data_IF_651190791697
#
_entry.id   IF_651190791697
#
_cell.length_a   1.000
_cell.length_b   1.000
_cell.length_c   1.000
_cell.angle_alpha   90.00
_cell.angle_beta   90.00
_cell.angle_gamma   90.00
#
_symmetry.space_group_name_H-M   'P 1'
#
loop_
_entity.id
_entity.type
_entity.pdbx_description
1 polymer ?
#
# COMPACT_ATOMS: atom_id res chain seq x y z
N UNK A 1 -19.45 7.46 -4.87
CA UNK A 1 -18.04 6.80 -5.70
C UNK A 1 -17.54 6.51 -4.53
N UNK A 2 -16.46 5.47 -4.59
CA UNK A 2 -15.62 5.04 -3.20
C UNK A 2 -14.13 5.51 -3.86
N UNK A 3 -13.34 5.85 -2.32
CA UNK A 3 -12.33 6.79 -2.39
C UNK A 3 -11.85 5.59 -1.59
N UNK A 4 -10.63 5.10 -2.14
CA UNK A 4 -9.72 3.73 -1.29
C UNK A 4 -7.82 4.47 -1.52
N UNK A 5 -7.45 4.46 -0.58
CA UNK A 5 -5.83 4.63 -0.58
C UNK A 5 -5.87 6.07 -0.68
N UNK A 6 -5.47 7.07 0.26
CA UNK A 6 -5.53 8.31 -0.04
C UNK A 6 -3.43 8.84 0.82
N UNK A 7 -3.13 9.28 0.28
CA UNK A 7 -1.85 9.73 0.03
C UNK A 7 -1.68 10.99 -0.28
N UNK A 8 -0.78 11.90 0.91
CA UNK A 8 -0.22 12.97 1.08
C UNK A 8 1.20 13.28 0.49
N UNK A 9 1.12 14.40 -0.24
CA UNK A 9 2.55 14.93 -0.52
C UNK A 9 3.64 15.36 0.19
N UNK A 10 2.95 15.85 1.29
CA UNK A 10 3.43 16.68 2.82
C UNK A 10 2.40 16.23 3.86
N UNK A 11 2.98 17.06 4.78
CA UNK A 11 2.26 16.55 6.47
C UNK A 11 1.37 17.97 5.97
N UNK A 12 -0.23 18.14 5.90
CA UNK A 12 -1.21 19.30 6.73
C UNK A 12 -0.63 20.19 7.08
N UNK A 13 0.11 20.05 7.90
CA UNK A 13 0.79 21.05 9.36
C UNK A 13 1.59 21.99 8.61
N UNK A 14 1.97 21.29 7.51
CA UNK A 14 3.59 21.66 7.00
C UNK A 14 2.92 23.55 6.06
N UNK A 15 3.77 24.09 6.38
CA UNK A 15 3.55 25.37 5.80
C UNK A 15 3.25 25.52 4.25
N UNK A 16 3.83 24.34 4.01
CA UNK A 16 4.15 23.51 2.12
C UNK A 16 2.42 23.80 1.65
N UNK A 17 2.77 23.37 0.03
CA UNK A 17 1.27 23.18 -0.31
C UNK A 17 1.27 21.62 -0.31
N UNK A 18 0.29 21.40 0.06
CA UNK A 18 0.25 19.95 -0.24
C UNK A 18 -0.70 19.44 -1.39
N UNK A 19 -0.70 18.07 -2.02
CA UNK A 19 -2.34 17.20 -2.67
C UNK A 19 -2.23 16.15 -2.18
N UNK A 20 -3.57 15.62 -1.94
CA UNK A 20 -4.24 14.51 -1.93
C UNK A 20 -3.88 13.87 -3.15
N UNK A 21 -3.88 12.78 -3.45
CA UNK A 21 -3.91 11.26 -4.20
C UNK A 21 -5.15 10.50 -3.25
N UNK A 22 -6.10 9.91 -4.59
CA UNK A 22 -6.76 8.64 -3.86
C UNK A 22 -7.23 8.23 -4.78
N UNK A 23 -7.23 6.77 -5.04
CA UNK A 23 -8.02 5.83 -5.93
C UNK A 23 -9.62 6.60 -5.85
N UNK A 24 -10.20 6.39 -6.75
CA UNK A 24 -11.76 6.86 -7.24
C UNK A 24 -12.29 5.40 -7.93
N UNK A 25 -13.27 5.01 -7.29
CA UNK A 25 -14.53 3.74 -7.67
C UNK A 25 -15.59 4.02 -7.71
N UNK A 26 -16.14 4.30 -9.37
CA UNK A 26 -17.20 4.65 -9.57
C UNK A 26 -17.65 3.70 -10.80
N UNK A 27 -18.99 2.95 -10.26
CA UNK A 27 -19.21 1.52 -10.72
C UNK A 27 -17.63 0.79 -11.60
N UNK A 28 -17.85 0.44 -12.49
CA UNK A 28 -16.61 -0.15 -13.37
C UNK A 28 -15.37 0.54 -13.89
N UNK A 29 -15.50 1.74 -13.22
CA UNK A 29 -14.97 2.91 -13.77
C UNK A 29 -13.52 3.06 -12.52
N UNK A 30 -12.48 2.86 -12.89
CA UNK A 30 -11.50 3.12 -11.67
C UNK A 30 -10.41 4.39 -12.61
N UNK A 31 -10.46 5.48 -11.11
CA UNK A 31 -9.27 6.49 -11.95
C UNK A 31 -8.48 6.81 -10.46
N UNK A 32 -7.87 7.84 -10.94
CA UNK A 32 -6.91 8.14 -9.72
C UNK A 32 -7.19 9.80 -9.37
N UNK A 33 -7.79 10.05 -8.90
CA UNK A 33 -8.21 11.73 -8.18
C UNK A 33 -7.42 12.60 -7.42
N UNK A 34 -7.00 13.50 -8.05
CA UNK A 34 -5.96 14.65 -7.35
C UNK A 34 -6.74 16.03 -6.81
N UNK A 35 -6.20 16.55 -5.77
CA UNK A 35 -6.93 17.70 -5.34
C UNK A 35 -5.38 18.34 -4.18
N UNK A 36 -5.97 19.65 -4.67
CA UNK A 36 -5.06 20.15 -3.44
C UNK A 36 -5.58 21.85 -2.92
N UNK A 37 -5.37 22.13 -1.92
CA UNK A 37 -5.97 23.44 -1.54
C UNK A 37 -5.98 24.72 -2.35
N UNK A 38 -7.34 24.84 -2.51
CA UNK A 38 -7.73 26.02 -3.82
C UNK A 38 -8.32 25.47 -5.09
N UNK A 39 -8.60 24.45 -5.18
CA UNK A 39 -9.32 23.39 -6.49
C UNK A 39 -10.52 23.69 -6.00
N UNK A 40 -11.40 23.78 -7.22
CA UNK A 40 -12.62 24.14 -7.03
C UNK A 40 -13.30 22.29 -6.91
N UNK A 41 -12.55 21.62 -7.60
CA UNK A 41 -12.97 20.46 -7.93
C UNK A 41 -11.81 19.17 -8.01
N UNK A 42 -12.08 18.28 -7.48
CA UNK A 42 -11.09 17.21 -8.01
C UNK A 42 -10.52 16.98 -9.43
N UNK A 43 -9.08 16.93 -9.61
CA UNK A 43 -8.74 16.04 -10.84
C UNK A 43 -8.72 14.78 -11.09
N UNK A 44 -9.60 14.51 -12.08
CA UNK A 44 -9.54 12.74 -12.50
C UNK A 44 -8.86 12.31 -13.49
N UNK A 45 -7.63 11.59 -13.12
CA UNK A 45 -7.01 11.01 -14.14
C UNK A 45 -7.46 9.22 -14.34
N UNK A 46 -7.81 9.01 -15.80
CA UNK A 46 -8.33 7.61 -16.15
C UNK A 46 -7.78 6.85 -17.02
N UNK A 47 -7.26 5.64 -16.72
CA UNK A 47 -6.57 5.24 -17.58
C UNK A 47 -6.91 3.19 -17.12
N UNK A 48 -6.04 2.72 -18.26
CA UNK A 48 -6.25 1.39 -17.90
C UNK A 48 -4.94 1.08 -17.22
N UNK A 49 -4.09 1.57 -16.75
CA UNK A 49 -2.95 1.05 -15.69
C UNK A 49 -3.34 1.34 -14.57
N UNK A 50 -4.44 1.91 -14.25
CA UNK A 50 -5.06 2.08 -12.89
C UNK A 50 -6.41 1.26 -12.31
N UNK A 51 -6.66 0.30 -13.62
CA UNK A 51 -7.45 -0.16 -13.33
C UNK A 51 -6.59 -1.69 -12.43
N UNK A 52 -7.35 -2.22 -11.07
CA UNK A 52 -6.72 -3.71 -10.81
C UNK A 52 -5.13 -2.91 -9.76
N UNK A 53 -4.93 -1.33 -9.87
CA UNK A 53 -4.26 -0.86 -8.43
C UNK A 53 -4.67 -1.39 -6.96
N UNK A 54 -3.36 -1.56 -6.12
CA UNK A 54 -3.78 -1.45 -5.11
C UNK A 54 -2.73 -0.37 -4.23
N UNK A 55 -1.45 0.31 -4.38
CA UNK A 55 -0.65 1.34 -3.58
C UNK A 55 -0.74 2.61 -4.11
N UNK A 56 -0.54 3.59 -3.13
CA UNK A 56 0.04 4.45 -3.56
C UNK A 56 1.19 5.09 -2.67
N UNK A 57 2.00 6.33 -3.60
CA UNK A 57 2.97 6.91 -3.00
C UNK A 57 3.66 8.44 -3.48
N UNK A 58 3.97 9.31 -2.58
CA UNK A 58 4.58 10.48 -3.04
C UNK A 58 6.13 10.48 -2.87
N UNK A 59 6.92 10.49 -3.54
CA UNK A 59 8.07 9.99 -3.54
C UNK A 59 9.03 11.06 -4.15
N UNK A 60 9.73 12.24 -3.84
CA UNK A 60 10.71 12.62 -4.59
C UNK A 60 10.08 13.78 -5.53
N UNK A 61 8.91 14.11 -4.87
CA UNK A 61 7.95 15.20 -5.66
C UNK A 61 7.24 14.58 -7.12
N UNK A 62 7.19 13.14 -7.05
CA UNK A 62 6.29 12.21 -8.19
C UNK A 62 5.68 11.21 -7.44
N UNK A 63 4.43 10.69 -8.17
CA UNK A 63 3.66 10.28 -7.31
C UNK A 63 3.35 8.76 -8.00
N UNK A 64 3.65 7.85 -7.33
CA UNK A 64 4.20 6.21 -7.56
C UNK A 64 2.70 5.01 -7.55
N UNK A 65 2.63 4.33 -7.93
CA UNK A 65 1.56 3.24 -8.12
C UNK A 65 2.62 1.49 -8.49
N UNK A 66 1.81 1.04 -7.17
CA UNK A 66 1.88 -0.10 -7.89
C UNK A 66 0.79 -0.95 -7.87
N UNK A 67 0.84 -2.10 -9.34
CA UNK A 67 -0.37 -2.63 -9.52
C UNK A 67 -0.13 -3.98 -8.27
N UNK A 68 -2.00 -4.43 -8.45
CA UNK A 68 -2.02 -5.34 -6.91
C UNK A 68 -1.53 -6.99 -7.39
N UNK A 69 -1.42 -7.44 -8.36
CA UNK A 69 -0.97 -8.87 -8.57
C UNK A 69 0.18 -8.95 -9.22
N UNK A 70 1.31 -7.63 -9.78
CA UNK A 70 2.11 -7.96 -10.15
C UNK A 70 3.66 -6.74 -9.95
N UNK A 71 4.47 -6.70 -10.00
CA UNK A 71 5.42 -5.72 -9.37
C UNK A 71 5.46 -5.09 -10.78
N UNK A 72 4.17 -4.28 -11.30
CA UNK A 72 4.37 -3.27 -12.15
C UNK A 72 4.53 -1.83 -11.37
N UNK A 73 5.58 -1.04 -11.46
CA UNK A 73 5.32 0.07 -11.31
C UNK A 73 4.94 1.50 -12.29
N UNK A 74 4.03 2.43 -11.25
CA UNK A 74 3.96 3.71 -12.46
C UNK A 74 4.19 4.42 -11.67
N UNK A 75 4.55 5.36 -12.77
CA UNK A 75 5.23 7.25 -12.23
C UNK A 75 4.17 8.08 -13.09
N UNK A 76 3.56 9.20 -12.19
CA UNK A 76 2.61 10.27 -12.45
C UNK A 76 3.61 10.94 -12.15
N UNK A 77 4.13 12.06 -13.60
CA UNK A 77 4.42 13.07 -13.41
C UNK A 77 2.94 14.09 -12.86
N UNK A 78 3.52 15.48 -11.98
CA UNK A 78 2.18 16.04 -12.10
C UNK A 78 2.22 17.45 -12.29
N UNK A 79 1.66 18.09 -12.60
CA UNK A 79 1.76 19.97 -13.13
C UNK A 79 1.34 20.49 -12.51
N UNK A 80 1.29 21.36 -11.78
CA UNK A 80 0.79 22.69 -11.00
C UNK A 80 0.57 23.90 -12.66
N UNK A 81 -0.71 23.92 -12.13
CA UNK A 81 -1.33 25.32 -13.07
C UNK A 81 -2.25 26.31 -12.11
N UNK A 82 -2.67 27.49 -12.80
CA UNK A 82 -3.53 28.13 -12.43
C UNK A 82 -4.90 27.58 -11.78
N UNK A 83 -5.19 26.14 -12.26
CA UNK A 83 -6.37 25.41 -12.10
C UNK A 83 -6.13 24.24 -10.91
N UNK A 84 -5.13 24.24 -10.68
CA UNK A 84 -4.54 23.20 -9.60
C UNK A 84 -4.07 22.21 -10.15
N UNK A 85 -3.34 20.92 -9.69
CA UNK A 85 -2.76 19.66 -10.39
C UNK A 85 -3.58 19.11 -10.74
N UNK A 86 -2.72 18.69 -11.29
CA UNK A 86 -2.89 17.80 -12.90
C UNK A 86 -2.15 16.49 -13.26
N UNK A 87 -2.56 15.32 -14.11
CA UNK A 87 -1.37 14.44 -14.50
C UNK A 87 -0.65 14.74 -15.69
N UNK A 88 0.45 15.35 -16.32
CA UNK A 88 1.32 15.48 -17.03
C UNK A 88 1.25 14.41 -18.05
N UNK A 89 1.72 12.94 -17.47
CA UNK A 89 2.73 11.81 -18.09
C UNK A 89 2.50 10.72 -17.25
N UNK A 90 2.31 9.43 -17.48
CA UNK A 90 2.23 8.26 -17.15
C UNK A 90 3.17 7.65 -17.51
N UNK A 91 4.42 7.02 -16.83
CA UNK A 91 5.45 5.93 -17.57
C UNK A 91 5.32 4.64 -16.16
N UNK A 92 5.44 3.52 -17.09
CA UNK A 92 5.98 2.70 -16.36
C UNK A 92 7.10 2.90 -16.21
N UNK A 93 7.70 2.25 -15.17
CA UNK A 93 8.67 2.33 -14.08
C UNK A 93 9.12 0.53 -14.60
N UNK A 94 10.45 0.18 -15.54
CA UNK A 94 10.34 -1.49 -15.68
C UNK A 94 11.58 -1.81 -14.23
N UNK A 95 11.14 -2.92 -13.44
CA UNK A 95 11.21 -3.45 -12.65
C UNK A 95 11.94 -4.46 -13.28
N UNK A 96 13.04 -5.19 -12.60
CA UNK A 96 13.61 -6.43 -13.10
C UNK A 96 12.48 -7.40 -13.39
N UNK A 97 12.92 -8.33 -13.98
CA UNK A 97 12.02 -9.23 -14.52
C UNK A 97 12.22 -10.61 -13.46
N UNK A 98 13.42 -10.59 -12.73
CA UNK A 98 13.66 -11.80 -11.61
C UNK A 98 12.98 -11.88 -10.82
N UNK A 99 11.94 -10.59 -10.09
CA UNK A 99 11.03 -10.82 -9.35
C UNK A 99 10.39 -11.93 -9.64
N UNK A 100 9.38 -12.18 -11.05
CA UNK A 100 8.76 -13.31 -11.33
C UNK A 100 9.13 -14.26 -11.32
N UNK A 101 9.99 -14.39 -11.83
CA UNK A 101 10.81 -16.02 -12.34
C UNK A 101 10.60 -17.21 -10.81
N UNK A 102 10.94 -16.56 -9.94
CA UNK A 102 11.05 -17.98 -8.94
C UNK A 102 9.76 -18.28 -8.39
N UNK A 103 8.36 -18.09 -8.76
CA UNK A 103 7.62 -18.50 -8.23
C UNK A 103 6.22 -18.45 -8.89
N UNK A 104 5.67 -19.31 -9.23
CA UNK A 104 4.50 -20.41 -9.36
C UNK A 104 2.94 -19.79 -8.60
N UNK A 105 3.09 -18.95 -8.56
CA UNK A 105 2.04 -18.39 -7.34
C UNK A 105 1.54 -16.97 -7.57
N UNK A 106 0.56 -16.38 -6.77
CA UNK A 106 -0.02 -15.25 -6.95
C UNK A 106 0.62 -14.22 -6.00
N UNK A 107 1.13 -13.47 -6.37
CA UNK A 107 1.27 -12.06 -6.09
C UNK A 107 0.84 -11.22 -5.40
N UNK A 108 1.31 -10.36 -4.45
CA UNK A 108 0.68 -9.19 -3.42
C UNK A 108 1.67 -8.16 -3.76
N UNK A 109 1.44 -7.41 -4.34
CA UNK A 109 2.34 -5.82 -4.03
C UNK A 109 1.75 -3.98 -3.69
N UNK A 110 2.88 -4.00 -2.44
CA UNK A 110 2.43 -3.12 -1.99
C UNK A 110 3.83 -1.84 -2.46
N UNK A 111 3.72 -0.39 -1.53
CA UNK A 111 4.60 0.36 -1.98
C UNK A 111 4.69 1.55 -0.82
N UNK A 112 5.65 1.94 -0.14
CA UNK A 112 5.83 2.48 1.42
C UNK A 112 7.15 3.49 1.17
N UNK A 113 7.20 4.78 1.36
CA UNK A 113 8.14 5.39 1.45
C UNK A 113 8.69 4.95 2.97
N UNK A 114 10.28 5.09 3.18
CA UNK A 114 10.61 4.38 4.47
C UNK A 114 12.18 5.48 4.51
N UNK A 115 11.96 5.85 5.40
CA UNK A 115 13.30 7.32 5.42
C UNK A 115 13.99 7.44 4.14
N UNK A 116 12.83 7.89 3.62
CA UNK A 116 13.39 8.84 1.98
C UNK A 116 13.87 7.60 0.94
N UNK A 117 13.56 6.41 1.05
CA UNK A 117 13.89 5.48 0.21
C UNK A 117 12.22 4.64 0.11
N UNK A 118 12.45 4.61 -1.60
CA UNK A 118 10.74 3.91 -2.00
C UNK A 118 10.94 2.17 -1.98
N UNK A 119 10.42 1.59 -1.04
CA UNK A 119 9.92 0.24 -0.92
C UNK A 119 9.06 -0.28 -1.64
N UNK A 120 9.16 -1.16 -2.06
CA UNK A 120 8.21 -2.33 -2.49
C UNK A 120 8.04 -3.59 -1.57
N UNK A 121 6.86 -4.34 -1.48
CA UNK A 121 6.92 -5.08 -0.60
C UNK A 121 6.02 -5.95 -1.85
N UNK A 122 6.63 -7.32 -1.47
CA UNK A 122 5.62 -8.76 -2.30
C UNK A 122 5.80 -9.70 -1.47
N UNK A 123 4.32 -9.82 -1.56
CA UNK A 123 4.12 -11.10 -1.01
C UNK A 123 3.75 -12.21 -1.35
N UNK A 124 3.98 -13.42 -1.71
CA UNK A 124 4.13 -14.92 -2.30
C UNK A 124 3.23 -15.40 -2.10
N UNK A 125 2.14 -15.60 -3.06
CA UNK A 125 1.31 -16.45 -1.89
C UNK A 125 0.73 -17.86 -3.15
N UNK A 126 0.90 -19.00 -2.11
CA UNK A 126 0.57 -20.07 -2.79
C UNK A 126 -0.92 -20.68 -3.57
N UNK A 127 -0.61 -20.28 -4.75
CA UNK A 127 -1.95 -20.27 -5.71
C UNK A 127 -2.92 -21.93 -5.82
N UNK A 128 -2.07 -22.87 -5.10
CA UNK A 128 -2.36 -24.15 -5.60
C UNK A 128 -3.99 -24.59 -5.10
N UNK A 129 -4.59 -23.74 -3.96
CA UNK A 129 -5.98 -24.19 -3.35
C UNK A 129 -6.77 -22.83 -3.10
N UNK A 130 -7.80 -22.88 -3.38
CA UNK A 130 -8.85 -21.64 -3.62
C UNK A 130 -9.05 -21.27 -2.52
N UNK A 131 -9.49 -22.24 -1.39
CA UNK A 131 -9.95 -22.38 -0.17
C UNK A 131 -8.64 -21.81 0.63
N UNK A 132 -7.96 -22.14 0.74
CA UNK A 132 -6.33 -21.94 1.83
C UNK A 132 -5.45 -20.79 0.59
N UNK A 133 -5.34 -19.87 0.83
CA UNK A 133 -4.04 -19.02 0.52
C UNK A 133 -3.24 -19.09 1.40
N UNK A 134 -1.72 -19.63 1.38
CA UNK A 134 -1.09 -19.54 2.45
C UNK A 134 -0.03 -18.73 2.06
N UNK A 135 0.55 -17.86 2.87
CA UNK A 135 1.76 -16.83 2.15
C UNK A 135 2.95 -17.46 2.76
N UNK A 136 3.98 -17.77 1.43
CA UNK A 136 5.11 -18.16 1.72
C UNK A 136 6.27 -17.67 1.89
N UNK A 137 6.02 -16.38 1.61
CA UNK A 137 7.26 -15.77 1.77
C UNK A 137 7.07 -14.05 1.58
N UNK A 138 7.81 -13.53 2.27
CA UNK A 138 7.38 -11.59 2.10
C UNK A 138 9.02 -11.42 1.35
N UNK A 139 8.91 -10.74 0.57
CA UNK A 139 10.02 -9.65 0.11
C UNK A 139 10.01 -8.73 -0.03
N UNK A 140 10.64 -7.44 0.89
CA UNK A 140 10.99 -6.16 1.05
C UNK A 140 12.29 -5.42 0.00
N UNK A 141 11.96 -4.85 -0.81
CA UNK A 141 13.16 -4.16 -2.11
C UNK A 141 13.44 -2.52 -2.09
N UNK A 142 14.23 -2.11 -1.83
CA UNK A 142 14.57 -0.55 -2.00
C UNK A 142 14.47 -0.37 -3.34
N UNK A 143 13.61 0.49 -3.81
CA UNK A 143 13.87 0.77 -5.45
C UNK A 143 14.62 1.85 -5.64
N UNK A 144 15.73 1.64 -6.53
CA UNK A 144 16.18 3.10 -7.25
C UNK A 144 15.88 3.05 -7.99
N UNK A 145 14.83 3.93 -8.19
CA UNK A 145 13.81 4.86 -9.30
C UNK A 145 14.53 5.71 -10.13
N UNK A 146 15.95 6.11 -9.98
CA UNK A 146 16.70 7.19 -10.86
C UNK A 146 17.47 6.49 -12.04
N UNK A 147 16.76 5.34 -12.11
CA UNK A 147 17.76 4.02 -13.43
C UNK A 147 17.01 3.57 -14.28
N UNK A 148 17.03 3.18 -15.28
CA UNK A 148 15.81 2.25 -16.24
C UNK A 148 16.73 1.08 -16.93
N UNK A 149 16.85 0.14 -16.32
CA UNK A 149 15.55 -0.09 -15.21
C UNK A 149 16.04 0.01 -14.13
N UNK A 150 14.70 0.10 -12.86
CA UNK A 150 14.82 0.47 -11.45
C UNK A 150 15.89 -0.19 -11.05
N UNK A 151 17.07 -0.04 -10.10
CA UNK A 151 17.79 -0.59 -9.45
C UNK A 151 16.78 -1.58 -8.40
N UNK A 152 17.24 -3.01 -8.22
CA UNK A 152 16.16 -3.58 -6.81
C UNK A 152 17.43 -3.90 -5.80
N UNK A 153 16.90 -3.89 -4.61
CA UNK A 153 17.95 -4.12 -3.29
C UNK A 153 16.95 -4.51 -2.49
N UNK A 154 17.40 -6.05 -2.30
CA UNK A 154 16.29 -6.66 -1.10
C UNK A 154 16.85 -6.14 0.26
N UNK A 155 16.06 -6.24 1.29
CA UNK A 155 16.26 -5.83 2.83
C UNK A 155 16.28 -6.31 3.59
N UNK A 156 16.32 -6.44 4.85
CA UNK A 156 15.93 -7.44 5.63
C UNK A 156 15.74 -7.56 6.88
N UNK A 157 16.02 -5.87 7.32
CA UNK A 157 15.13 -5.15 8.61
C UNK A 157 15.20 -3.41 8.39
N UNK A 158 14.37 -3.18 9.07
CA UNK A 158 14.04 -1.70 8.90
C UNK A 158 14.80 -0.54 9.94
N UNK A 159 15.96 -0.64 10.52
CA UNK A 159 16.72 -0.35 11.99
C UNK A 159 15.89 0.10 12.80
N UNK A 160 14.62 -0.86 13.43
CA UNK A 160 13.86 -0.67 14.63
C UNK A 160 12.39 0.11 13.75
N UNK A 161 12.48 0.49 12.96
CA UNK A 161 11.18 0.72 12.84
C UNK A 161 10.43 -0.52 12.22
N UNK A 162 8.84 0.02 11.82
CA UNK A 162 7.84 -1.72 11.73
C UNK A 162 6.73 -0.78 10.24
N UNK A 163 6.66 -1.30 9.64
CA UNK A 163 5.78 -1.11 8.51
C UNK A 163 4.05 -2.04 8.74
N UNK A 164 2.68 -0.92 8.45
CA UNK A 164 1.44 -1.28 8.42
C UNK A 164 1.40 -1.28 7.03
N UNK A 165 0.44 -2.30 7.07
CA UNK A 165 0.16 -3.11 5.80
C UNK A 165 -1.78 -2.73 6.13
N UNK A 166 -2.56 -1.64 5.45
CA UNK A 166 -4.04 -2.00 5.02
C UNK A 166 -4.49 -2.02 3.93
N UNK A 167 -5.90 -2.21 3.78
CA UNK A 167 -6.99 -2.18 2.66
C UNK A 167 -7.05 -0.24 2.38
N UNK A 168 -6.19 0.53 3.20
CA UNK A 168 -5.97 2.40 2.83
C UNK A 168 -4.66 2.40 2.19
N UNK A 169 -3.97 1.54 2.00
CA UNK A 169 -2.32 1.73 1.16
C UNK A 169 -0.92 0.98 2.93
N UNK A 170 -0.12 1.83 2.60
CA UNK A 170 1.37 1.42 4.18
C UNK A 170 1.50 2.36 4.11
N UNK A 171 2.00 2.73 5.55
CA UNK A 171 2.45 3.38 6.42
C UNK A 171 3.68 2.61 7.30
N UNK A 172 4.85 3.36 7.53
CA UNK A 172 6.13 3.11 8.52
C UNK A 172 5.57 3.97 9.71
N UNK A 173 6.08 3.77 10.55
CA UNK A 173 6.08 3.94 12.39
C UNK A 173 7.21 3.51 13.21
N UNK A 174 7.79 4.24 14.10
CA UNK A 174 9.07 3.78 14.74
C UNK A 174 8.61 3.28 16.03
N UNK A 175 9.29 1.86 15.81
CA UNK A 175 8.43 0.77 17.24
C UNK A 175 9.28 1.26 18.21
N UNK A 176 10.30 2.41 18.87
CA UNK A 176 10.37 2.91 19.75
C UNK A 176 9.99 3.91 20.59
N UNK A 177 8.69 4.27 19.67
CA UNK A 177 7.68 5.28 20.38
C UNK A 177 6.63 4.74 20.78
N UNK A 178 6.42 3.16 20.90
CA UNK A 178 5.14 2.48 21.36
C UNK A 178 5.41 1.27 22.66
N UNK A 179 4.96 1.36 23.39
CA UNK A 179 5.37 0.49 24.58
C UNK A 179 4.78 -0.88 24.13
N UNK A 180 5.92 -1.77 23.98
CA UNK A 180 5.65 -3.20 23.65
C UNK A 180 5.59 -3.24 22.06
N UNK A 181 6.10 -2.55 21.06
CA UNK A 181 6.00 -2.86 20.13
C UNK A 181 7.36 -3.35 19.74
N UNK A 182 7.43 -4.22 18.92
CA UNK A 182 9.01 -4.83 18.55
C UNK A 182 9.38 -4.41 16.78
N UNK A 183 10.58 -3.80 16.56
CA UNK A 183 11.15 -3.35 15.63
C UNK A 183 11.16 -4.53 14.07
N UNK A 184 11.50 -4.20 12.96
CA UNK A 184 11.83 -5.11 11.54
C UNK A 184 10.42 -5.99 11.65
N UNK A 185 9.32 -5.11 11.85
CA UNK A 185 7.86 -6.28 11.96
C UNK A 185 6.86 -5.49 10.54
N UNK A 186 6.33 -6.25 9.97
CA UNK A 186 4.96 -5.72 9.01
C UNK A 186 4.11 -6.09 9.13
N UNK A 187 3.28 -5.75 9.69
CA UNK A 187 1.79 -5.68 9.97
C UNK A 187 0.76 -5.62 8.68
N UNK A 188 0.29 -6.98 8.66
CA UNK A 188 -0.80 -6.96 7.51
C UNK A 188 -2.09 -6.78 8.05
N UNK A 189 -2.97 -5.69 7.66
CA UNK A 189 -4.01 -5.68 7.92
C UNK A 189 -5.64 -5.88 6.78
N UNK A 190 -4.80 -6.18 5.51
CA UNK A 190 -5.85 -5.70 4.30
C UNK A 190 -6.58 -6.85 4.48
N UNK A 191 -7.57 -6.04 3.35
CA UNK A 191 -8.76 -7.23 3.14
C UNK A 191 -8.74 -7.67 1.55
N UNK A 192 -9.35 -8.73 1.45
CA UNK A 192 -8.89 -9.58 0.33
C UNK A 192 -10.25 -10.14 -0.21
N UNK A 193 -11.08 -9.63 -1.12
CA UNK A 193 -11.97 -10.09 -1.66
C UNK A 193 -12.07 -11.26 -2.26
N UNK A 194 -13.14 -12.17 -1.60
CA UNK A 194 -13.25 -13.71 -2.11
C UNK A 194 -13.71 -12.83 -3.54
N UNK A 195 -13.27 -13.94 -4.64
CA UNK A 195 -14.06 -13.91 -6.11
C UNK A 195 -15.48 -14.31 -6.11
N UNK A 196 -16.29 -14.41 -5.06
CA UNK A 196 -17.44 -14.72 -5.24
C UNK A 196 -18.70 -13.90 -4.34
N UNK A 197 -17.23 -12.73 -3.36
CA UNK A 197 -18.35 -11.20 -3.45
C UNK A 197 -19.21 -11.70 -2.11
N UNK A 198 -18.92 -12.95 -1.57
CA UNK A 198 -19.83 -13.71 -0.66
C UNK A 198 -19.41 -13.24 1.06
N UNK A 199 -17.73 -13.75 1.02
CA UNK A 199 -16.78 -13.19 2.38
C UNK A 199 -15.36 -12.49 2.03
N UNK A 200 -15.72 -11.19 3.41
CA UNK A 200 -14.30 -10.82 3.06
C UNK A 200 -13.43 -11.60 3.84
N UNK A 201 -12.73 -11.82 3.44
CA UNK A 201 -11.09 -12.50 4.01
C UNK A 201 -10.50 -11.61 4.31
N UNK A 202 -10.01 -11.56 6.08
CA UNK A 202 -9.07 -10.67 6.57
C UNK A 202 -7.29 -11.44 6.86
N UNK A 203 -6.69 -11.12 5.89
CA UNK A 203 -5.21 -11.71 6.07
C UNK A 203 -4.62 -10.66 7.56
N UNK A 204 -5.10 -11.18 8.19
CA UNK A 204 -4.24 -10.18 9.43
C UNK A 204 -3.51 -11.03 10.22
N UNK A 205 -1.68 -10.80 10.02
CA UNK A 205 -0.66 -11.67 10.50
C UNK A 205 0.21 -10.58 10.38
N UNK A 206 1.52 -11.02 11.28
CA UNK A 206 2.87 -9.68 11.82
C UNK A 206 3.59 -10.70 10.70
N UNK A 207 4.51 -10.12 10.02
CA UNK A 207 5.29 -10.45 9.50
C UNK A 207 6.83 -10.28 10.41
N UNK A 208 7.85 -11.14 10.36
CA UNK A 208 9.33 -10.47 11.22
C UNK A 208 10.11 -10.73 10.33
N UNK A 209 10.96 -9.34 10.03
CA UNK A 209 11.91 -9.34 8.75
C UNK A 209 13.16 -10.11 9.14
N UNK A 210 13.74 -10.32 10.30
CA UNK A 210 14.70 -10.75 10.80
C UNK A 210 14.88 -12.50 10.91
N UNK A 211 13.70 -12.85 10.76
CA UNK A 211 14.01 -14.43 11.19
C UNK A 211 12.51 -15.15 10.14
N UNK A 212 11.50 -14.46 8.72
CA UNK A 212 10.78 -14.60 8.48
C UNK A 212 10.17 -15.31 8.87
N UNK A 213 9.47 -15.17 10.24
CA UNK A 213 8.59 -15.80 10.69
C UNK A 213 7.13 -15.09 10.83
N UNK A 214 5.99 -16.23 10.29
CA UNK A 214 4.61 -15.31 10.49
C UNK A 214 4.01 -15.64 11.46
N UNK A 215 3.17 -14.37 12.26
CA UNK A 215 2.46 -15.04 13.69
C UNK A 215 0.39 -14.64 13.17
N UNK A 216 -0.35 -14.69 13.61
CA UNK A 216 -1.42 -14.27 13.10
C UNK A 216 -1.54 -12.97 14.39
N UNK A 217 -1.88 -12.49 14.19
CA UNK A 217 -2.43 -11.10 15.64
C UNK A 217 -3.28 -11.80 16.77
N UNK A 218 -2.28 -12.45 17.77
CA UNK A 218 -3.24 -13.18 19.19
C UNK A 218 -4.81 -12.26 19.73
N UNK A 219 -5.53 -11.94 18.96
CA UNK A 219 -6.44 -11.44 19.02
C UNK A 219 -7.16 -12.56 20.65
N UNK A 220 -6.70 -12.11 21.66
CA UNK A 220 -7.62 -12.57 22.86
C UNK A 220 -9.42 -12.45 22.51
N UNK A 221 -9.57 -13.54 22.24
CA UNK A 221 -11.20 -13.17 22.08
C UNK A 221 -11.42 -13.18 23.71
N UNK A 222 -11.39 -12.25 24.04
CA UNK A 222 -12.51 -11.78 25.26
C UNK A 222 -13.94 -11.98 24.87
N UNK A 223 -14.70 -12.76 25.90
CA UNK A 223 -16.02 -13.32 26.16
C UNK A 223 -16.75 -12.42 26.17
N UNK A 224 -16.63 -11.25 25.32
CA UNK A 224 -17.82 -10.29 25.61
C UNK A 224 -18.48 -10.38 24.68
N UNK A 225 -19.65 -10.78 24.87
CA UNK A 225 -20.86 -11.27 24.06
C UNK A 225 -21.41 -9.80 22.93
N UNK A 226 -20.42 -8.93 22.41
CA UNK A 226 -20.77 -7.81 21.80
C UNK A 226 -22.24 -8.53 20.78
N UNK A 227 -23.68 -8.12 20.86
CA UNK A 227 -24.69 -7.88 20.08
C UNK A 227 -24.50 -7.37 19.17
N UNK A 228 -23.56 -7.20 18.22
CA UNK A 228 -23.74 -6.06 17.01
C UNK A 228 -23.72 -7.31 16.00
N UNK A 229 -24.21 -6.72 14.85
CA UNK A 229 -23.93 -7.77 13.59
C UNK A 229 -23.17 -8.11 13.09
N UNK A 230 -22.33 -9.24 12.67
CA UNK A 230 -21.25 -9.81 12.34
C UNK A 230 -20.15 -8.41 10.71
N UNK A 231 -21.49 -7.77 10.52
CA UNK A 231 -21.12 -7.55 9.12
C UNK A 231 -20.44 -5.96 9.40
N UNK A 232 -19.60 -5.55 11.01
CA UNK A 232 -19.26 -4.22 11.29
C UNK A 232 -17.79 -4.50 11.99
N UNK A 233 -16.75 -5.57 11.24
CA UNK A 233 -15.65 -5.04 12.11
C UNK A 233 -14.84 -4.04 11.16
N UNK A 234 -15.42 -2.61 12.02
CA UNK A 234 -14.54 -1.58 11.12
C UNK A 234 -13.41 -1.68 11.27
N UNK A 235 -12.59 -1.70 10.39
CA UNK A 235 -11.30 -1.26 9.91
C UNK A 235 -10.68 -0.48 10.69
N UNK A 236 -9.54 -1.22 11.69
CA UNK A 236 -9.02 0.00 12.28
C UNK A 236 -8.32 0.79 11.67
N UNK A 237 -8.71 2.34 11.28
CA UNK A 237 -8.49 3.32 10.54
C UNK A 237 -7.80 3.89 11.69
N UNK A 238 -6.12 3.95 11.78
CA UNK A 238 -5.22 4.29 12.81
C UNK A 238 -4.56 4.98 11.73
N UNK A 239 -5.49 6.63 12.06
CA UNK A 239 -4.69 7.58 12.01
C UNK A 239 -3.70 7.96 12.90
N UNK A 240 -2.03 7.50 12.44
CA UNK A 240 -1.27 7.50 13.27
C UNK A 240 -1.09 9.49 13.04
N UNK A 241 -1.45 9.93 14.46
CA UNK A 241 -1.12 11.53 14.79
C UNK A 241 0.33 11.61 14.12
N UNK A 242 0.61 12.39 13.44
CA UNK A 242 2.18 12.77 12.77
C UNK A 242 2.24 13.53 14.18
N UNK A 243 3.38 13.55 15.07
CA UNK A 243 4.11 14.37 15.76
C UNK A 243 4.36 15.62 14.60
#
# INVERSE_FOLDING_TARGET
>A
MVLRNAVLSASPNSRSKWIVAVFSFYRSTSGLALWQPGMASWYVCRGSCIAGCNDLAFYRGKLYMVWRFAPRLFVFDLRENEHGVSVSRVEPCVIDPLLYYNHCGLLRCNIVVWRGKLLLIIRYINGYKRTRRKILRVGVFALDVSTNPCIITEIYDFDGDCILVDACGCKYFSAGLHVGVRGDLIYFADEYDSCNGENHYYDTFVYNMNDGTMRNFDVERSPVKSSAPEGSLNVPVWFCPSE
#
